data_IF_096280895049
#
_entry.id   IF_096280895049
#
_cell.length_a   1.000
_cell.length_b   1.000
_cell.length_c   1.000
_cell.angle_alpha   90.00
_cell.angle_beta   90.00
_cell.angle_gamma   90.00
#
_symmetry.space_group_name_H-M   'P 1'
#
loop_
_entity.id
_entity.type
_entity.pdbx_description
1 polymer ?
#
# COMPACT_ATOMS: atom_id res chain seq x y z
N UNK A 1 -19.66 1.03 2.20
CA UNK A 1 -18.44 1.16 2.22
C UNK A 1 -17.91 0.06 1.01
N UNK A 2 -17.10 0.29 -0.26
CA UNK A 2 -16.71 -0.45 -1.12
C UNK A 2 -14.81 -0.51 -0.88
N UNK A 3 -14.58 -1.86 -1.86
CA UNK A 3 -13.31 -1.81 -2.02
C UNK A 3 -13.12 -1.90 -3.62
N UNK A 4 -12.02 -1.43 -4.26
CA UNK A 4 -11.97 -2.07 -5.79
C UNK A 4 -10.84 -2.17 -6.41
N UNK A 5 -10.37 -3.38 -6.70
CA UNK A 5 -9.37 -3.92 -6.83
C UNK A 5 -8.59 -3.17 -7.81
N UNK A 6 -7.90 -2.80 -7.83
CA UNK A 6 -6.33 -1.99 -8.58
C UNK A 6 -6.70 -2.06 -10.53
N UNK A 7 -6.56 -3.47 -10.75
CA UNK A 7 -7.05 -3.64 -12.14
C UNK A 7 -7.88 -3.45 -12.88
N UNK A 8 -9.19 -3.10 -11.86
CA UNK A 8 -10.34 -2.36 -12.11
C UNK A 8 -10.91 -0.90 -12.05
N UNK A 9 -9.46 0.00 -12.08
CA UNK A 9 -9.68 1.29 -11.42
C UNK A 9 -9.30 2.52 -12.76
N UNK A 10 -9.30 1.53 -13.89
CA UNK A 10 -9.00 1.85 -15.55
C UNK A 10 -8.72 3.44 -15.99
N UNK A 11 -9.39 4.59 -14.93
CA UNK A 11 -8.68 5.85 -15.08
C UNK A 11 -8.70 6.62 -13.85
N UNK A 12 -7.48 7.43 -13.22
CA UNK A 12 -7.49 7.81 -12.52
C UNK A 12 -8.55 8.72 -12.03
N UNK A 13 -8.86 9.64 -12.96
CA UNK A 13 -10.02 10.74 -13.02
C UNK A 13 -11.19 9.90 -12.57
N UNK A 14 -11.42 9.06 -13.26
CA UNK A 14 -12.74 8.41 -12.55
C UNK A 14 -13.30 7.60 -11.10
N UNK A 15 -11.87 7.40 -10.73
CA UNK A 15 -11.59 6.63 -9.27
C UNK A 15 -11.82 8.25 -8.73
N UNK A 16 -11.08 9.53 -8.75
CA UNK A 16 -11.01 10.58 -8.20
C UNK A 16 -12.92 11.04 -7.74
N UNK A 17 -13.18 11.14 -9.20
CA UNK A 17 -14.55 11.66 -9.33
C UNK A 17 -15.72 10.46 -7.99
N UNK A 18 -15.42 9.06 -8.40
CA UNK A 18 -16.22 7.83 -7.48
C UNK A 18 -15.84 8.57 -6.42
N UNK A 19 -14.80 8.50 -5.66
CA UNK A 19 -14.19 8.27 -4.49
C UNK A 19 -14.71 9.90 -3.68
N UNK A 20 -14.88 11.31 -4.63
CA UNK A 20 -15.32 11.91 -4.29
C UNK A 20 -16.37 12.07 -4.09
N UNK A 21 -17.47 11.91 -4.84
CA UNK A 21 -18.78 11.33 -4.86
C UNK A 21 -19.35 10.34 -3.91
N UNK A 22 -18.36 9.84 -3.45
CA UNK A 22 -18.79 8.81 -2.38
C UNK A 22 -18.90 9.14 -0.87
N UNK A 23 -17.66 10.41 -0.56
CA UNK A 23 -17.10 11.07 0.19
C UNK A 23 -18.19 12.07 0.89
N UNK A 24 -18.54 12.75 -0.37
CA UNK A 24 -19.74 13.67 0.04
C UNK A 24 -21.08 12.95 0.50
N UNK A 25 -21.38 11.84 0.35
CA UNK A 25 -22.34 10.73 0.93
C UNK A 25 -21.84 9.92 2.21
N UNK A 26 -20.26 10.70 2.79
CA UNK A 26 -20.55 10.28 4.39
C UNK A 26 -20.40 8.08 3.46
N UNK A 27 -19.69 8.30 2.34
CA UNK A 27 -19.12 6.20 2.04
C UNK A 27 -17.75 6.60 2.00
N UNK A 28 -17.30 5.20 2.48
CA UNK A 28 -16.18 4.60 2.29
C UNK A 28 -15.20 4.30 1.40
N UNK A 29 -14.60 4.83 0.20
CA UNK A 29 -13.78 3.98 -0.74
C UNK A 29 -12.78 3.51 -0.77
N UNK A 30 -11.86 2.23 -0.46
CA UNK A 30 -10.84 1.79 -0.29
C UNK A 30 -10.14 0.94 -1.98
N UNK A 31 -9.17 0.87 -2.02
CA UNK A 31 -8.77 0.03 -3.12
C UNK A 31 -7.98 -1.22 -2.38
N UNK A 32 -7.55 -2.30 -3.18
CA UNK A 32 -6.84 -3.77 -2.98
C UNK A 32 -5.85 -4.22 -4.34
N UNK A 33 -5.46 -4.57 -3.59
CA UNK A 33 -4.51 -5.53 -5.33
C UNK A 33 -4.58 -7.17 -5.25
N UNK A 34 -4.72 -7.40 -6.42
CA UNK A 34 -4.94 -9.20 -6.58
C UNK A 34 -3.29 -9.26 -7.69
N UNK A 35 -3.20 -10.67 -7.72
CA UNK A 35 -2.34 -11.49 -8.03
C UNK A 35 -2.33 -10.82 -9.70
N UNK A 36 -1.04 -10.23 -10.48
CA UNK A 36 -1.04 -9.10 -11.51
C UNK A 36 -1.29 -7.68 -11.32
N UNK A 37 -1.66 -7.70 -10.14
CA UNK A 37 -1.43 -6.04 -10.29
C UNK A 37 -0.21 -5.47 -9.69
N UNK A 38 0.04 -3.87 -10.38
CA UNK A 38 0.97 -3.60 -9.72
C UNK A 38 0.68 -1.93 -8.78
N UNK A 39 1.24 -1.45 -8.22
CA UNK A 39 1.94 -2.11 -6.64
C UNK A 39 1.81 -3.35 -6.63
N UNK A 40 2.51 -4.26 -6.22
CA UNK A 40 2.24 -5.93 -5.61
C UNK A 40 2.70 -6.14 -4.40
N UNK A 41 2.07 -6.76 -3.38
CA UNK A 41 2.61 -7.56 -1.88
C UNK A 41 3.13 -8.49 -1.67
N UNK A 42 3.32 -9.33 -3.01
CA UNK A 42 4.19 -10.72 -2.44
C UNK A 42 5.05 -11.08 -1.80
N UNK A 43 5.45 -12.04 -1.57
CA UNK A 43 7.03 -11.92 -1.02
C UNK A 43 8.12 -12.12 -2.27
N UNK A 44 7.44 -12.02 -3.42
CA UNK A 44 8.43 -11.95 -4.83
C UNK A 44 8.38 -10.48 -5.55
N UNK A 45 7.53 -10.27 -4.47
CA UNK A 45 7.85 -8.71 -5.26
C UNK A 45 8.99 -7.61 -4.35
N UNK A 46 8.64 -6.93 -5.16
CA UNK A 46 9.75 -5.67 -4.78
C UNK A 46 9.00 -4.91 -3.30
N UNK A 47 10.05 -5.02 -1.94
CA UNK A 47 9.34 -4.75 -0.53
C UNK A 47 8.86 -3.15 -0.81
N UNK A 48 9.31 -2.52 -1.59
CA UNK A 48 8.72 -0.72 -1.90
C UNK A 48 7.89 -1.00 -2.47
N UNK A 49 7.16 -1.80 -3.46
CA UNK A 49 5.68 -2.00 -3.73
C UNK A 49 4.85 -1.83 -2.54
N UNK A 50 4.84 -2.18 -1.71
CA UNK A 50 4.37 -2.06 -0.53
C UNK A 50 4.08 -0.75 0.38
N UNK A 51 4.95 0.10 0.06
CA UNK A 51 5.02 1.45 0.58
C UNK A 51 4.06 2.25 -0.44
N UNK A 52 4.65 1.66 -2.22
CA UNK A 52 3.67 2.51 -2.76
C UNK A 52 1.95 2.46 -3.24
N UNK A 53 1.63 0.73 -2.43
CA UNK A 53 0.63 0.69 -2.14
C UNK A 53 -0.32 1.87 -1.55
N UNK A 54 0.53 2.45 -0.68
CA UNK A 54 -0.45 3.42 0.28
C UNK A 54 -0.22 4.78 -0.53
N UNK A 55 0.80 5.32 -1.38
CA UNK A 55 0.68 6.13 -2.03
C UNK A 55 -0.20 5.88 -3.02
N UNK A 56 -0.48 4.97 -3.58
CA UNK A 56 -1.70 4.97 -4.87
C UNK A 56 -3.06 5.23 -4.35
N UNK A 57 -3.19 5.24 -2.93
CA UNK A 57 -4.50 5.72 -2.54
C UNK A 57 -4.42 7.10 -2.88
N UNK A 58 -3.97 7.89 -2.20
CA UNK A 58 -3.59 9.76 -2.65
C UNK A 58 -3.73 9.71 -4.20
N UNK A 59 -2.94 8.94 -5.38
CA UNK A 59 -3.15 8.99 -6.72
C UNK A 59 -4.91 8.66 -6.99
N UNK A 60 -5.53 7.72 -6.69
CA UNK A 60 -6.86 7.17 -7.13
C UNK A 60 -8.12 8.23 -6.52
N UNK A 61 -7.55 8.74 -5.10
CA UNK A 61 -8.44 9.58 -4.43
C UNK A 61 -9.29 8.71 -3.14
N UNK A 62 -8.47 7.65 -3.47
CA UNK A 62 -9.45 6.81 -2.12
C UNK A 62 -8.83 6.94 -0.30
N UNK A 63 -9.85 6.65 -0.04
CA UNK A 63 -9.64 6.65 1.73
C UNK A 63 -8.88 5.90 2.61
N UNK A 64 -8.50 4.56 1.60
CA UNK A 64 -7.46 4.05 1.73
C UNK A 64 -6.90 2.66 1.09
N UNK A 65 -6.51 1.63 1.82
CA UNK A 65 -6.04 0.10 0.79
C UNK A 65 -6.63 -0.97 2.08
N UNK A 66 -7.25 -1.77 1.08
CA UNK A 66 -8.01 -3.32 1.80
C UNK A 66 -6.89 -4.23 1.41
N UNK A 67 -6.11 -5.17 2.72
CA UNK A 67 -5.67 -6.33 2.11
C UNK A 67 -7.05 -7.65 2.70
N UNK A 68 -7.11 -8.26 1.37
CA UNK A 68 -8.26 -9.35 1.68
C UNK A 68 -7.58 -10.26 2.85
N UNK A 69 -5.99 -10.54 2.91
CA UNK A 69 -6.27 -11.44 3.39
C UNK A 69 -4.60 -10.81 4.76
N UNK A 70 -4.96 -10.63 6.14
CA UNK A 70 -3.25 -10.16 6.86
C UNK A 70 -2.71 -11.29 7.10
N UNK A 71 -3.42 -12.34 8.15
CA UNK A 71 -3.13 -13.40 8.89
C UNK A 71 -3.56 -15.01 8.74
N UNK A 72 -3.99 -15.16 7.32
CA UNK A 72 -4.60 -15.98 7.04
C UNK A 72 -3.67 -17.45 6.87
N UNK A 73 -3.06 -17.81 7.84
CA UNK A 73 -2.15 -19.09 7.97
C UNK A 73 -2.93 -20.29 7.47
N UNK A 74 -3.16 -21.34 6.39
CA UNK A 74 -3.56 -22.05 6.43
C UNK A 74 -2.72 -23.41 6.05
N UNK A 75 -1.79 -23.23 6.71
CA UNK A 75 -0.50 -24.70 6.94
C UNK A 75 0.70 -24.00 7.94
N UNK A 76 1.74 -24.81 7.99
CA UNK A 76 2.49 -24.32 8.85
C UNK A 76 3.69 -23.50 8.01
N UNK A 77 3.69 -22.28 8.56
CA UNK A 77 4.16 -20.98 8.09
C UNK A 77 5.71 -21.25 7.78
N UNK A 78 6.25 -22.21 9.00
CA UNK A 78 8.03 -21.97 9.44
C UNK A 78 7.92 -22.80 8.59
N UNK A 79 7.53 -24.36 8.67
CA UNK A 79 7.97 -24.92 7.34
C UNK A 79 8.03 -25.05 6.12
N UNK A 80 7.24 -23.86 5.79
CA UNK A 80 6.88 -23.78 4.05
C UNK A 80 6.27 -22.50 3.82
N UNK A 81 7.47 -21.39 3.85
CA UNK A 81 7.13 -20.14 2.92
C UNK A 81 6.84 -19.90 1.73
N UNK A 82 6.60 -21.19 1.00
CA UNK A 82 6.67 -21.35 -0.45
C UNK A 82 5.51 -21.94 -1.29
N UNK A 83 4.64 -21.98 -0.13
CA UNK A 83 2.97 -22.25 -0.35
C UNK A 83 2.51 -21.92 -2.11
N UNK A 84 1.67 -22.38 -2.79
CA UNK A 84 1.36 -22.19 -3.85
C UNK A 84 0.42 -22.05 -4.32
N UNK A 85 -0.67 -22.14 -4.07
CA UNK A 85 -2.26 -22.26 -3.79
C UNK A 85 -2.10 -20.79 -4.24
N UNK A 86 -1.90 -19.96 -4.36
CA UNK A 86 -1.34 -18.29 -4.45
C UNK A 86 -0.24 -17.82 -4.25
N UNK A 87 0.47 -17.00 -4.87
CA UNK A 87 1.43 -16.41 -4.71
C UNK A 87 2.11 -16.04 -3.37
N UNK A 88 3.39 -16.37 -3.38
CA UNK A 88 4.22 -16.87 -2.21
C UNK A 88 3.28 -15.16 -0.98
N UNK A 89 3.19 -15.49 -0.06
CA UNK A 89 3.07 -13.98 0.98
C UNK A 89 1.20 -13.46 0.52
N UNK A 90 0.91 -13.90 -0.33
CA UNK A 90 -0.35 -13.28 -0.54
C UNK A 90 -1.51 -13.61 0.27
N UNK A 91 -1.61 -14.38 1.13
CA UNK A 91 -2.44 -15.01 2.15
C UNK A 91 -2.07 -14.13 3.72
N UNK A 92 -0.64 -13.72 3.78
CA UNK A 92 -0.69 -13.00 5.06
C UNK A 92 0.84 -11.72 5.08
N UNK A 93 0.74 -10.72 5.62
CA UNK A 93 1.72 -9.37 5.73
C UNK A 93 2.71 -9.90 7.16
N UNK A 94 2.25 -10.71 7.63
CA UNK A 94 3.11 -10.79 9.49
C UNK A 94 2.95 -12.56 9.44
N UNK A 95 4.13 -12.94 10.16
CA UNK A 95 4.25 -14.12 10.65
C UNK A 95 3.57 -14.85 12.11
N UNK A 96 3.07 -15.95 12.40
CA UNK A 96 3.14 -16.01 13.68
C UNK A 96 4.04 -16.15 14.23
N UNK A 97 4.28 -15.56 16.07
CA UNK A 97 5.13 -16.29 16.47
C UNK A 97 4.44 -17.70 16.90
N UNK A 98 5.49 -18.54 17.26
CA UNK A 98 5.42 -19.87 18.20
C UNK A 98 4.78 -20.00 19.43
N UNK A 99 4.23 -20.53 19.56
CA UNK A 99 3.19 -20.21 21.10
C UNK A 99 3.73 -20.53 21.81
N UNK A 100 5.56 -21.24 22.12
CA UNK A 100 6.32 -21.63 23.14
C UNK A 100 6.99 -20.67 23.21
N UNK A 101 7.38 -19.67 22.57
CA UNK A 101 7.93 -18.11 22.65
C UNK A 101 7.20 -17.44 23.18
N UNK A 102 6.08 -17.29 23.07
CA UNK A 102 4.79 -16.25 23.26
C UNK A 102 4.37 -16.30 25.11
N UNK A 103 3.99 -17.56 25.38
CA UNK A 103 4.11 -18.26 27.01
C UNK A 103 2.57 -17.99 26.69
N UNK A 104 2.19 -17.64 27.91
CA UNK A 104 1.13 -16.69 28.45
C UNK A 104 0.73 -15.35 27.80
N UNK A 105 1.48 -14.75 27.69
CA UNK A 105 1.49 -13.09 26.82
C UNK A 105 1.07 -13.09 25.39
N UNK A 106 -0.33 -13.17 25.12
CA UNK A 106 -0.67 -13.18 23.52
C UNK A 106 -0.42 -11.50 23.16
N UNK A 107 -0.13 -10.99 23.56
CA UNK A 107 0.16 -9.37 23.20
C UNK A 107 0.77 -9.03 22.12
N UNK A 108 2.11 -10.09 22.46
CA UNK A 108 3.42 -9.85 21.66
C UNK A 108 3.23 -11.05 20.77
N UNK A 109 2.71 -10.92 19.17
CA UNK A 109 2.07 -12.13 18.72
C UNK A 109 2.45 -12.38 18.01
N UNK A 110 3.46 -11.54 16.82
CA UNK A 110 3.76 -11.99 15.28
C UNK A 110 5.04 -11.19 14.86
N UNK A 111 5.40 -11.76 13.76
CA UNK A 111 6.61 -11.26 13.52
C UNK A 111 7.03 -10.33 12.24
N UNK A 112 7.20 -9.36 12.18
CA UNK A 112 7.24 -8.49 11.43
C UNK A 112 7.83 -9.13 10.23
N UNK A 113 7.80 -8.39 9.11
CA UNK A 113 8.08 -8.32 7.57
C UNK A 113 8.56 -6.99 6.79
N UNK A 114 9.53 -6.72 6.28
CA UNK A 114 10.08 -5.77 5.23
C UNK A 114 8.77 -5.39 4.77
N UNK A 115 7.59 -6.33 4.24
CA UNK A 115 6.56 -5.74 3.33
C UNK A 115 6.18 -5.07 4.59
N UNK A 116 5.68 -5.60 5.54
CA UNK A 116 5.27 -4.92 6.64
C UNK A 116 5.23 -3.35 7.43
N UNK A 117 6.73 -3.59 7.71
CA UNK A 117 7.57 -2.16 7.96
C UNK A 117 6.97 -1.05 6.93
N UNK A 118 7.61 -1.58 5.91
CA UNK A 118 6.94 -0.53 4.24
C UNK A 118 5.93 0.11 4.21
N UNK A 119 4.83 -0.68 4.35
CA UNK A 119 3.58 -0.39 4.53
C UNK A 119 2.96 0.52 5.37
N UNK A 120 3.73 0.12 6.68
CA UNK A 120 4.07 0.97 8.02
C UNK A 120 4.07 2.36 7.62
N UNK A 121 5.70 2.39 7.12
CA UNK A 121 6.03 3.83 6.89
C UNK A 121 5.08 4.26 5.43
N UNK A 122 4.93 3.71 4.36
CA UNK A 122 3.91 4.43 3.59
C UNK A 122 2.48 5.15 4.04
N UNK A 123 1.86 4.61 4.93
CA UNK A 123 1.40 5.23 5.68
C UNK A 123 1.47 6.22 6.67
N UNK A 124 2.50 6.06 7.23
CA UNK A 124 3.00 7.46 8.07
C UNK A 124 3.55 8.45 6.79
N UNK A 125 3.79 8.48 6.08
CA UNK A 125 4.08 9.37 5.04
C UNK A 125 3.44 9.80 4.05
N UNK A 126 2.38 9.48 3.72
CA UNK A 126 1.00 9.83 2.95
C UNK A 126 0.37 10.33 4.26
N UNK A 127 0.09 10.37 5.33
CA UNK A 127 -0.34 11.09 6.81
C UNK A 127 0.01 12.18 6.65
N UNK A 128 1.70 12.17 6.63
CA UNK A 128 1.99 13.62 6.13
C UNK A 128 1.69 14.57 5.36
N UNK A 129 1.93 13.72 4.24
CA UNK A 129 1.49 14.60 2.94
C UNK A 129 0.05 15.21 3.11
N UNK A 130 -0.95 13.95 3.15
CA UNK A 130 -2.41 15.04 3.58
C UNK A 130 -2.30 15.97 4.49
N UNK A 131 -1.58 16.07 5.58
CA UNK A 131 -1.18 17.00 6.57
C UNK A 131 -0.76 18.20 5.87
N UNK A 132 0.19 18.13 5.03
CA UNK A 132 0.87 19.04 4.70
C UNK A 132 0.54 19.72 3.34
N UNK A 133 -0.60 18.59 2.72
CA UNK A 133 -1.43 19.12 1.29
C UNK A 133 -2.78 20.07 2.58
N UNK A 134 -2.86 20.24 3.47
CA UNK A 134 -4.32 20.55 3.63
C UNK A 134 -3.79 21.81 4.83
N UNK A 135 -2.33 21.76 5.51
CA UNK A 135 -1.66 22.91 6.32
C UNK A 135 -1.96 24.03 5.47
N UNK A 136 -2.26 25.26 6.63
CA UNK A 136 -2.06 26.87 6.34
C UNK A 136 -0.29 26.90 6.41
N UNK A 137 0.57 26.23 7.30
CA UNK A 137 1.95 26.76 7.05
C UNK A 137 2.53 26.02 6.47
N UNK A 138 2.08 25.18 5.72
CA UNK A 138 2.91 24.57 4.28
C UNK A 138 2.97 25.63 3.06
N UNK A 139 4.19 25.82 2.81
CA UNK A 139 4.39 26.63 1.74
C UNK A 139 3.62 26.54 0.12
N UNK A 140 3.77 27.37 -0.58
CA UNK A 140 3.06 26.23 -1.58
C UNK A 140 4.11 26.13 -3.02
N UNK A 141 5.25 25.86 -2.73
CA UNK A 141 6.29 24.97 -3.30
C UNK A 141 6.39 23.64 -2.78
N UNK A 142 6.45 23.58 -1.31
CA UNK A 142 5.86 22.33 -0.53
C UNK A 142 4.98 21.42 -0.90
N UNK A 143 3.47 22.30 -1.72
CA UNK A 143 2.20 21.55 -1.57
C UNK A 143 2.26 21.29 -3.17
N UNK A 144 3.61 22.04 -3.84
CA UNK A 144 3.29 21.78 -5.37
C UNK A 144 4.32 20.69 -5.66
N UNK A 145 5.39 20.58 -4.81
CA UNK A 145 6.57 19.40 -4.93
C UNK A 145 5.56 18.14 -4.29
N UNK A 146 4.69 17.78 -3.70
CA UNK A 146 3.89 16.55 -3.37
C UNK A 146 3.16 16.82 -4.15
N UNK A 147 2.36 17.88 -5.02
CA UNK A 147 1.12 17.52 -5.64
C UNK A 147 2.11 16.70 -7.41
N UNK A 148 2.91 16.91 -7.53
CA UNK A 148 3.90 16.57 -8.76
C UNK A 148 4.15 15.07 -8.26
N UNK A 149 4.54 15.37 -7.03
CA UNK A 149 4.72 13.26 -7.00
C UNK A 149 3.53 12.48 -7.08
N UNK A 150 2.41 12.88 -6.04
CA UNK A 150 0.93 11.96 -6.53
C UNK A 150 0.55 12.09 -8.21
N UNK A 151 1.28 13.28 -8.86
CA UNK A 151 0.55 13.16 -10.12
C UNK A 151 1.52 12.35 -11.27
N UNK A 152 2.92 12.34 -10.38
CA UNK A 152 3.66 11.07 -11.00
C UNK A 152 3.42 9.83 -11.53
N UNK A 153 2.68 9.48 -9.38
CA UNK A 153 2.15 8.32 -9.70
C UNK A 153 1.13 7.63 -10.46
N UNK A 154 0.16 8.88 -10.92
CA UNK A 154 -0.55 8.60 -11.85
C UNK A 154 -0.73 8.10 -12.92
N UNK A 155 0.59 8.08 -13.35
CA UNK A 155 0.95 7.76 -14.50
C UNK A 155 0.91 5.96 -14.95
N UNK A 156 -0.03 5.66 -15.29
CA UNK A 156 0.16 4.02 -15.78
C UNK A 156 1.20 3.47 -15.83
N UNK A 157 1.72 2.27 -15.10
CA UNK A 157 2.79 1.78 -15.49
C UNK A 157 2.67 0.16 -15.58
N UNK A 158 1.34 0.07 -16.48
CA UNK A 158 1.04 -1.08 -16.78
C UNK A 158 2.21 -2.01 -17.60
N UNK A 159 3.06 -2.62 -17.33
CA UNK A 159 3.30 -3.99 -17.90
C UNK A 159 5.19 -3.64 -17.90
N UNK A 160 5.37 -2.95 -16.75
CA UNK A 160 7.42 -3.07 -16.71
C UNK A 160 6.76 -3.41 -14.67
N UNK A 161 7.12 -4.84 -14.65
CA UNK A 161 6.92 -5.29 -13.37
C UNK A 161 7.98 -5.29 -12.30
N UNK A 162 8.94 -4.55 -13.16
CA UNK A 162 11.06 -4.64 -12.10
C UNK A 162 11.22 -3.65 -12.28
N UNK A 163 11.34 -2.40 -12.87
CA UNK A 163 12.76 -1.75 -13.23
C UNK A 163 12.29 -0.21 -13.25
N UNK A 164 11.39 0.43 -13.57
CA UNK A 164 11.09 1.83 -14.01
C UNK A 164 10.21 2.47 -12.20
N UNK A 165 9.50 1.12 -11.68
CA UNK A 165 8.74 1.81 -10.37
C UNK A 165 9.48 1.82 -9.47
N UNK A 166 10.53 0.85 -8.86
CA UNK A 166 11.37 1.35 -8.05
C UNK A 166 12.76 2.69 -8.30
N UNK A 167 13.10 3.11 -9.63
CA UNK A 167 13.56 3.89 -9.79
C UNK A 167 12.77 5.19 -9.73
N UNK A 168 11.40 5.13 -10.05
CA UNK A 168 10.81 6.15 -9.54
C UNK A 168 10.83 6.12 -7.96
N UNK A 169 10.32 5.14 -7.33
CA UNK A 169 9.90 5.19 -5.81
C UNK A 169 11.15 5.45 -5.41
N UNK A 170 12.61 5.08 -6.02
CA UNK A 170 13.29 5.71 -4.69
C UNK A 170 14.00 7.15 -4.78
N UNK A 171 13.53 7.94 -6.13
CA UNK A 171 13.66 8.68 -6.08
C UNK A 171 12.63 10.48 -5.21
N UNK A 172 11.42 9.77 -5.50
CA UNK A 172 10.53 9.96 -5.11
C UNK A 172 10.28 10.08 -2.97
N UNK A 173 10.90 8.65 -2.63
CA UNK A 173 10.99 8.46 -1.66
C UNK A 173 11.90 9.21 -0.95
N UNK A 174 13.24 10.36 -1.76
CA UNK A 174 14.10 11.18 -1.07
C UNK A 174 13.41 12.17 -1.08
N UNK A 175 12.32 13.01 -1.67
CA UNK A 175 11.89 13.85 -1.28
C UNK A 175 10.94 14.62 -0.66
N UNK A 176 10.10 13.04 0.06
CA UNK A 176 8.96 12.79 0.55
C UNK A 176 10.08 12.41 2.42
N UNK A 177 11.47 12.28 2.29
CA UNK A 177 12.07 12.16 3.64
C UNK A 177 13.24 13.49 3.11
N UNK A 178 13.17 14.51 2.68
CA UNK A 178 14.12 15.48 2.94
C UNK A 178 13.10 16.92 2.88
#
# INVERSE_FOLDING_TARGET
DISINLGNTGNVQQMNDLSDHRRDLGLTTTMYTCTGDYPSNFMISDPGDNYWDIWYTMTLGTDGYMRWAWDNYVYDMHGDATYRYWEPGDGWFIYPMEREAVGEDFNASFYSTPRYELFKQGIRDVAKAKYLLNSESATAEEKTELTDVVEHLAKPQKGTYQGSAVAASEKDRMLVHS
#
